data_IF_255768170423
#
_entry.id   IF_255768170423
#
_cell.length_a   1.000
_cell.length_b   1.000
_cell.length_c   1.000
_cell.angle_alpha   90.00
_cell.angle_beta   90.00
_cell.angle_gamma   90.00
#
_symmetry.space_group_name_H-M   'P 1'
#
loop_
_entity.id
_entity.type
_entity.pdbx_description
1 polymer ?
#
# COMPACT_ATOMS: atom_id res chain seq x y z
N UNK A 1 -4.31 20.65 -4.55
CA UNK A 1 -3.78 20.41 -2.66
C UNK A 1 -4.33 20.88 -1.62
N UNK A 2 -5.35 19.52 -1.29
CA UNK A 2 -6.05 20.06 -0.11
C UNK A 2 -5.40 20.69 0.72
N UNK A 3 -5.80 21.96 1.65
CA UNK A 3 -4.97 22.27 2.83
C UNK A 3 -5.48 22.11 4.15
N UNK A 4 -4.41 21.77 4.91
CA UNK A 4 -4.37 20.95 6.26
C UNK A 4 -5.66 21.14 7.29
N UNK A 5 -6.13 22.66 7.04
CA UNK A 5 -6.74 23.20 7.83
C UNK A 5 -8.49 23.11 7.25
N UNK A 6 -8.29 23.01 6.44
CA UNK A 6 -9.49 23.09 5.34
C UNK A 6 -10.71 21.50 6.21
N UNK A 7 -12.04 21.60 6.51
CA UNK A 7 -13.10 20.58 6.61
C UNK A 7 -13.13 20.29 5.09
N UNK A 8 -12.77 19.29 4.46
CA UNK A 8 -13.15 19.24 3.54
C UNK A 8 -13.74 17.67 3.54
N UNK A 9 -15.52 17.81 3.09
CA UNK A 9 -16.34 16.44 2.62
C UNK A 9 -15.82 15.53 1.74
N UNK A 10 -15.44 14.66 1.91
CA UNK A 10 -14.85 13.78 1.26
C UNK A 10 -15.74 13.05 1.16
N UNK A 11 -16.33 12.13 -0.64
CA UNK A 11 -16.83 11.27 -1.01
C UNK A 11 -16.38 10.13 -1.98
N UNK A 12 -16.92 8.85 -1.51
CA UNK A 12 -16.25 7.50 -2.67
C UNK A 12 -16.01 8.28 -4.52
N UNK A 13 -16.29 9.21 -4.95
CA UNK A 13 -16.46 10.24 -6.08
C UNK A 13 -15.24 10.78 -6.10
N UNK A 14 -14.52 11.57 -4.85
CA UNK A 14 -13.23 11.90 -4.64
C UNK A 14 -12.05 10.63 -4.81
N UNK A 15 -12.29 9.21 -4.60
CA UNK A 15 -11.92 8.17 -4.36
C UNK A 15 -11.25 7.44 -5.48
N UNK A 16 -9.88 7.35 -5.39
CA UNK A 16 -9.39 6.37 -6.46
C UNK A 16 -8.83 5.17 -5.77
N UNK A 17 -8.90 3.88 -6.15
CA UNK A 17 -8.31 2.66 -5.62
C UNK A 17 -6.91 2.26 -6.77
N UNK A 18 -5.58 2.46 -6.17
CA UNK A 18 -4.80 1.72 -7.22
C UNK A 18 -4.43 0.53 -6.41
N UNK A 19 -4.51 -0.26 -7.27
CA UNK A 19 -3.58 -2.03 -7.00
C UNK A 19 -2.82 -2.04 -7.85
N UNK A 20 -1.69 -2.63 -7.68
CA UNK A 20 -0.62 -3.50 -8.74
C UNK A 20 -0.28 -4.65 -9.18
N UNK A 21 -0.34 -5.51 -10.24
CA UNK A 21 0.18 -6.12 -10.18
C UNK A 21 1.71 -7.35 -11.03
N UNK A 22 2.17 -8.34 -10.37
CA UNK A 22 2.93 -8.69 -11.14
C UNK A 22 2.40 -10.55 -12.03
N UNK A 23 3.16 -10.77 -13.12
CA UNK A 23 2.65 -12.04 -13.62
C UNK A 23 2.14 -13.02 -12.74
N UNK A 24 2.95 -13.40 -11.59
CA UNK A 24 2.91 -14.29 -10.88
C UNK A 24 1.60 -14.23 -10.03
N UNK A 25 1.07 -12.89 -9.80
CA UNK A 25 -0.32 -12.62 -8.68
C UNK A 25 -1.48 -12.24 -10.01
N UNK A 26 -1.23 -12.36 -11.19
CA UNK A 26 -2.25 -12.27 -12.10
C UNK A 26 -3.57 -12.14 -11.56
N UNK A 27 -3.57 -13.85 -10.77
CA UNK A 27 -5.03 -14.70 -10.49
C UNK A 27 -5.87 -13.61 -9.73
N UNK A 28 -5.12 -13.17 -8.71
CA UNK A 28 -5.08 -12.56 -7.53
C UNK A 28 -5.87 -11.08 -7.91
N UNK A 29 -5.12 -10.37 -8.68
CA UNK A 29 -5.33 -9.08 -9.14
C UNK A 29 -6.85 -9.31 -10.02
N UNK A 30 -7.13 -10.22 -10.95
CA UNK A 30 -8.55 -10.59 -11.50
C UNK A 30 -9.77 -10.57 -10.29
N UNK A 31 -9.50 -11.47 -9.38
CA UNK A 31 -10.03 -11.70 -8.53
C UNK A 31 -11.06 -10.60 -7.62
N UNK A 32 -9.87 -9.50 -7.81
CA UNK A 32 -9.95 -8.29 -6.92
C UNK A 32 -11.22 -7.38 -7.55
N UNK A 33 -10.57 -7.47 -8.92
CA UNK A 33 -11.44 -6.41 -9.50
C UNK A 33 -12.73 -7.42 -9.98
N UNK A 34 -12.78 -8.49 -9.88
CA UNK A 34 -14.30 -9.08 -10.08
C UNK A 34 -14.97 -8.74 -8.88
N UNK A 35 -14.45 -8.97 -7.40
CA UNK A 35 -15.53 -8.36 -6.26
C UNK A 35 -15.82 -6.77 -6.14
N UNK A 36 -14.52 -6.15 -6.99
CA UNK A 36 -14.89 -4.70 -7.05
C UNK A 36 -15.85 -4.22 -7.51
N UNK A 37 -15.71 -4.98 -8.72
CA UNK A 37 -17.23 -5.05 -9.86
C UNK A 37 -18.65 -5.02 -9.81
N UNK A 38 -18.77 -6.04 -8.49
CA UNK A 38 -19.35 -6.68 -8.37
C UNK A 38 -20.37 -5.61 -6.98
N UNK A 39 -19.34 -5.23 -6.27
CA UNK A 39 -20.02 -4.23 -4.77
C UNK A 39 -20.54 -2.99 -5.67
N UNK A 40 -21.92 -3.24 -4.90
CA UNK A 40 -22.58 -1.68 -5.45
C UNK A 40 -22.29 -0.63 -4.78
N UNK A 41 -21.74 -0.15 -3.75
CA UNK A 41 -20.82 0.75 -3.34
C UNK A 41 -19.72 1.23 -4.23
N UNK A 42 -19.44 0.77 -5.56
CA UNK A 42 -18.04 1.21 -5.60
C UNK A 42 -18.31 1.66 -7.21
N UNK A 43 -19.39 1.35 -7.56
CA UNK A 43 -19.23 1.62 -9.43
C UNK A 43 -19.36 2.91 -10.02
N UNK A 44 -19.18 4.24 -8.97
CA UNK A 44 -18.47 5.21 -8.97
C UNK A 44 -17.36 5.69 -9.09
N UNK A 45 -16.47 4.64 -8.45
CA UNK A 45 -15.09 4.92 -7.59
C UNK A 45 -14.29 4.38 -9.21
N UNK A 46 -12.98 5.34 -9.12
CA UNK A 46 -12.24 5.08 -10.03
C UNK A 46 -11.44 3.82 -9.40
N UNK A 47 -11.19 2.81 -10.59
CA UNK A 47 -10.30 1.29 -10.00
C UNK A 47 -8.87 1.70 -11.07
N UNK A 48 -7.92 2.01 -10.71
CA UNK A 48 -7.07 1.52 -11.18
C UNK A 48 -5.82 0.55 -10.86
N UNK A 49 -5.32 0.34 -12.01
CA UNK A 49 -4.42 -1.27 -11.72
C UNK A 49 -2.94 -0.85 -12.70
N UNK A 50 -2.22 -0.75 -12.06
CA UNK A 50 -0.56 -1.14 -12.72
C UNK A 50 0.09 -2.44 -12.82
N UNK A 51 0.06 -2.79 -14.00
CA UNK A 51 0.94 -3.41 -14.34
C UNK A 51 2.53 -3.77 -14.29
N UNK A 52 3.16 -4.90 -13.84
CA UNK A 52 4.36 -4.89 -13.42
C UNK A 52 5.32 -5.29 -14.94
N UNK A 53 6.80 -4.61 -15.25
CA UNK A 53 7.04 -4.86 -16.62
C UNK A 53 6.99 -6.45 -16.73
N UNK A 54 6.93 -7.35 -15.93
CA UNK A 54 7.07 -8.82 -16.15
C UNK A 54 6.04 -9.30 -16.73
N UNK A 55 4.84 -8.46 -16.29
CA UNK A 55 3.49 -9.08 -17.32
C UNK A 55 3.51 -8.43 -19.09
N UNK A 56 3.23 -9.69 -19.42
CA UNK A 56 3.44 -9.52 -21.54
C UNK A 56 2.71 -8.73 -22.30
N UNK A 57 2.43 -7.98 -23.29
CA UNK A 57 1.56 -6.98 -24.01
C UNK A 57 -0.28 -8.19 -24.22
N UNK A 58 0.30 -9.42 -24.76
CA UNK A 58 -0.73 -10.35 -24.66
C UNK A 58 -1.66 -10.49 -23.53
N UNK A 59 -0.90 -10.64 -22.19
CA UNK A 59 -1.73 -10.51 -21.17
C UNK A 59 -2.22 -9.48 -20.72
N UNK A 60 -1.74 -7.75 -21.26
CA UNK A 60 -2.21 -6.80 -20.59
C UNK A 60 -3.61 -6.85 -21.32
N UNK A 61 -3.72 -7.23 -22.91
CA UNK A 61 -4.50 -6.89 -23.67
C UNK A 61 -5.88 -7.88 -22.63
N UNK A 62 -5.17 -9.39 -22.34
CA UNK A 62 -6.47 -10.07 -21.95
C UNK A 62 -7.24 -9.40 -20.54
N UNK A 63 -6.11 -8.86 -19.47
CA UNK A 63 -6.74 -8.00 -18.69
C UNK A 63 -7.22 -6.87 -18.84
N UNK A 64 -7.10 -6.68 -19.40
CA UNK A 64 -8.32 -5.26 -20.24
C UNK A 64 -9.83 -5.44 -20.33
N UNK A 65 -9.47 -7.44 -20.84
CA UNK A 65 -11.31 -7.46 -20.89
C UNK A 65 -11.83 -8.90 -19.73
N UNK A 66 -10.96 -9.08 -18.77
CA UNK A 66 -11.89 -9.26 -17.85
C UNK A 66 -11.74 -8.83 -16.43
N UNK A 67 -10.76 -7.11 -16.69
CA UNK A 67 -11.30 -6.86 -15.76
C UNK A 67 -11.84 -4.85 -16.55
N UNK A 68 -12.79 -5.04 -16.92
CA UNK A 68 -13.53 -3.95 -17.86
C UNK A 68 -13.32 -2.47 -16.86
N UNK A 69 -13.28 -2.55 -15.86
CA UNK A 69 -13.61 -1.47 -15.06
C UNK A 69 -12.58 -0.79 -14.68
N UNK A 70 -11.51 -1.61 -14.66
CA UNK A 70 -10.26 -0.83 -14.25
C UNK A 70 -9.09 -0.25 -15.20
N UNK A 71 -9.43 1.30 -14.83
CA UNK A 71 -8.15 1.76 -15.69
C UNK A 71 -6.50 1.40 -15.83
N UNK A 72 -6.26 0.32 -16.99
CA UNK A 72 -5.11 -0.15 -16.91
C UNK A 72 -3.78 0.72 -16.89
N UNK A 73 -2.61 0.57 -16.50
CA UNK A 73 -1.57 1.74 -16.44
C UNK A 73 -0.18 0.66 -16.67
N UNK A 74 0.64 1.21 -17.64
CA UNK A 74 1.93 0.35 -17.55
C UNK A 74 3.08 1.31 -17.39
N UNK A 75 4.32 1.09 -16.75
CA UNK A 75 5.61 2.10 -16.56
C UNK A 75 6.31 1.43 -16.56
N UNK A 76 7.18 1.63 -17.59
CA UNK A 76 8.67 1.11 -17.97
C UNK A 76 9.75 1.67 -16.74
N UNK A 77 9.76 0.11 -15.64
CA UNK A 77 10.76 0.48 -14.53
C UNK A 77 12.18 0.35 -15.00
N UNK A 78 12.74 0.33 -16.07
CA UNK A 78 13.87 0.02 -16.33
C UNK A 78 14.33 1.47 -16.89
N UNK A 79 13.24 2.58 -16.53
CA UNK A 79 13.80 3.97 -16.47
C UNK A 79 13.72 3.77 -14.88
N UNK A 80 14.04 3.62 -13.47
CA UNK A 80 14.71 3.70 -12.43
C UNK A 80 15.70 2.92 -12.00
N UNK A 81 16.29 3.37 -11.23
CA UNK A 81 17.12 2.59 -10.66
C UNK A 81 16.72 0.91 -10.53
N UNK A 82 17.74 -0.17 -10.72
CA UNK A 82 17.29 -1.76 -11.32
C UNK A 82 16.78 -1.87 -10.12
N UNK A 83 17.24 -1.93 -8.92
CA UNK A 83 16.64 -2.21 -7.74
C UNK A 83 15.09 -2.02 -7.21
N UNK A 84 14.55 -1.04 -7.80
CA UNK A 84 13.02 -0.53 -8.23
C UNK A 84 12.28 -1.78 -8.58
N UNK A 85 12.52 -2.59 -9.68
CA UNK A 85 12.00 -3.25 -10.66
C UNK A 85 11.76 -5.02 -9.39
N UNK A 86 12.50 -4.54 -8.08
CA UNK A 86 12.37 -5.71 -7.22
C UNK A 86 11.55 -6.23 -6.74
N UNK A 87 10.49 -7.33 -7.31
CA UNK A 87 9.58 -7.62 -6.58
C UNK A 87 9.49 -7.89 -5.32
N UNK A 88 10.53 -7.97 -4.60
CA UNK A 88 10.61 -8.89 -3.20
C UNK A 88 10.60 -7.27 -2.69
N UNK A 89 11.10 -6.44 -3.06
CA UNK A 89 11.28 -5.05 -2.31
C UNK A 89 9.96 -4.33 -2.39
N UNK A 90 9.44 -4.53 -3.27
CA UNK A 90 7.58 -3.53 -3.50
C UNK A 90 7.84 -2.00 -3.64
N UNK A 91 9.18 -1.67 -3.57
CA UNK A 91 9.30 -0.44 -3.85
C UNK A 91 8.38 0.62 -5.08
N UNK A 92 8.20 0.00 -6.29
CA UNK A 92 7.38 0.12 -7.41
C UNK A 92 6.39 0.91 -6.78
N UNK A 93 5.39 0.54 -5.68
CA UNK A 93 4.41 0.38 -5.21
C UNK A 93 4.38 2.02 -4.99
N UNK A 94 5.04 2.49 -4.09
CA UNK A 94 5.19 3.95 -4.13
C UNK A 94 4.81 4.67 -5.15
N UNK A 95 5.92 4.38 -6.31
CA UNK A 95 5.67 4.78 -7.51
C UNK A 95 4.17 5.19 -8.23
N UNK A 96 3.60 4.09 -7.79
CA UNK A 96 2.36 3.99 -8.99
C UNK A 96 0.85 4.47 -7.56
N UNK A 97 1.63 4.67 -6.52
CA UNK A 97 0.12 5.22 -5.60
C UNK A 97 0.52 7.04 -5.74
N UNK A 98 1.82 7.43 -5.51
CA UNK A 98 2.35 8.79 -5.75
C UNK A 98 1.58 9.06 -7.00
N UNK A 99 2.21 8.48 -8.58
CA UNK A 99 1.47 9.06 -9.80
C UNK A 99 -0.01 9.15 -9.63
N UNK A 100 -0.70 8.42 -8.81
CA UNK A 100 -2.22 8.56 -8.71
C UNK A 100 -2.55 9.79 -7.90
N UNK A 101 -1.98 9.92 -6.95
CA UNK A 101 -1.95 10.89 -5.74
C UNK A 101 -1.59 12.27 -6.29
N UNK A 102 -0.65 12.26 -7.55
CA UNK A 102 -0.49 13.54 -7.83
C UNK A 102 -2.20 13.96 -8.64
N UNK A 103 -3.09 13.43 -9.06
CA UNK A 103 -3.97 13.30 -9.69
C UNK A 103 -5.29 13.37 -9.19
N UNK A 104 -4.99 12.77 -7.92
CA UNK A 104 -6.85 12.24 -7.39
C UNK A 104 -6.45 13.03 -5.63
N UNK A 105 -8.10 13.40 -4.95
CA UNK A 105 -7.84 14.18 -3.77
C UNK A 105 -7.48 12.77 -2.94
N UNK A 106 -7.85 11.30 -3.26
CA UNK A 106 -8.11 10.68 -2.17
C UNK A 106 -7.71 9.45 -3.01
N UNK A 107 -6.82 8.74 -2.36
CA UNK A 107 -5.92 7.22 -3.24
C UNK A 107 -5.92 6.61 -2.02
N UNK A 108 -6.96 4.85 -2.10
CA UNK A 108 -6.37 4.43 -1.55
C UNK A 108 -5.62 2.84 -2.35
N UNK A 109 -4.47 2.92 -1.98
CA UNK A 109 -3.18 1.86 -2.52
C UNK A 109 -3.77 0.73 -1.63
N UNK A 110 -3.91 -0.84 -2.72
CA UNK A 110 -4.12 -1.67 -1.68
C UNK A 110 -3.28 -2.92 -2.71
N UNK A 111 -2.77 -4.11 -2.00
CA UNK A 111 -2.13 -5.49 -2.57
C UNK A 111 -3.69 -6.17 -3.65
N UNK A 112 -2.77 -6.82 -4.68
CA UNK A 112 -3.48 -7.25 -5.57
C UNK A 112 -4.50 -8.54 -4.56
N UNK A 113 -4.17 -9.22 -3.70
CA UNK A 113 -4.68 -10.26 -3.05
C UNK A 113 -5.72 -9.55 -2.10
N UNK A 114 -6.65 -7.98 -2.44
CA UNK A 114 -7.16 -7.44 -1.26
C UNK A 114 -8.87 -7.83 -2.08
N UNK A 115 -9.99 -7.43 -1.85
CA UNK A 115 -10.99 -8.75 -2.02
C UNK A 115 -12.12 -7.56 -1.36
N UNK A 116 -13.26 -7.18 -1.88
CA UNK A 116 -14.01 -6.13 -1.93
C UNK A 116 -15.11 -7.12 -1.04
N UNK A 117 -15.75 -6.51 0.20
CA UNK A 117 -16.72 -7.91 1.13
C UNK A 117 -18.16 -6.99 0.47
N UNK A 118 -19.37 -7.45 0.21
CA UNK A 118 -20.06 -6.64 -0.26
C UNK A 118 -21.25 -6.10 1.19
N UNK A 119 -20.97 -6.19 2.23
CA UNK A 119 -21.20 -5.80 3.47
C UNK A 119 -20.45 -4.70 4.40
N UNK A 120 -18.99 -4.81 3.98
CA UNK A 120 -17.92 -4.14 4.29
C UNK A 120 -18.45 -2.37 4.32
N UNK A 121 -18.51 -2.15 5.62
CA UNK A 121 -18.91 -1.02 5.63
C UNK A 121 -18.04 0.62 5.16
N UNK A 122 -17.45 1.19 4.01
CA UNK A 122 -16.66 1.56 3.91
C UNK A 122 -16.43 3.21 4.24
N UNK A 123 -17.42 3.39 5.12
CA UNK A 123 -17.15 4.58 6.15
C UNK A 123 -16.06 4.22 7.33
N UNK A 124 -16.07 2.96 7.45
CA UNK A 124 -14.99 2.52 8.79
C UNK A 124 -13.94 1.55 8.08
N UNK A 125 -13.33 1.76 7.79
CA UNK A 125 -11.92 1.66 7.05
C UNK A 125 -10.95 1.24 8.79
N UNK A 126 -10.80 0.25 9.63
CA UNK A 126 -10.12 -0.19 11.01
C UNK A 126 -9.04 -0.34 10.30
N UNK A 127 -7.83 0.01 10.30
CA UNK A 127 -6.84 -0.30 10.11
C UNK A 127 -6.19 -0.81 11.44
N UNK A 128 -5.93 -1.99 11.82
CA UNK A 128 -5.44 -1.99 12.92
C UNK A 128 -3.89 -1.96 12.99
N UNK A 129 -3.21 -1.99 12.02
CA UNK A 129 -1.70 -1.70 11.65
C UNK A 129 -1.43 -1.30 10.34
N UNK A 130 -0.02 -0.43 10.01
CA UNK A 130 -0.35 0.34 8.55
C UNK A 130 0.34 -0.45 7.48
N UNK A 131 -0.08 -1.77 7.43
CA UNK A 131 0.14 -2.69 6.52
C UNK A 131 0.24 -2.43 5.10
N UNK A 132 1.38 -2.49 4.59
CA UNK A 132 1.56 -1.82 3.41
C UNK A 132 0.77 -2.63 1.65
N UNK A 133 -0.52 -3.83 2.36
CA UNK A 133 -0.92 -4.19 1.37
C UNK A 133 -2.55 -3.30 1.26
N UNK A 134 -2.90 -2.62 2.39
CA UNK A 134 -3.60 -1.65 2.21
C UNK A 134 -3.12 -0.05 2.71
N UNK A 135 -3.19 1.36 2.16
CA UNK A 135 -2.72 2.34 2.64
C UNK A 135 -3.86 3.32 2.36
N UNK A 136 -4.58 4.07 2.78
CA UNK A 136 -4.78 5.53 2.51
C UNK A 136 -4.56 6.39 2.22
N UNK A 137 -4.17 7.78 1.09
CA UNK A 137 -3.76 8.50 1.13
C UNK A 137 -5.01 9.77 0.71
N UNK A 138 -4.50 10.86 1.51
CA UNK A 138 -4.97 12.25 1.46
C UNK A 138 -4.07 13.03 0.57
N UNK A 139 -4.39 13.57 -0.38
CA UNK A 139 -3.64 14.97 -1.35
C UNK A 139 -3.69 16.05 -0.69
N UNK A 140 -3.45 16.18 0.26
CA UNK A 140 -2.65 17.52 1.38
C UNK A 140 -1.54 17.82 1.36
N UNK A 141 -0.79 18.72 1.68
CA UNK A 141 0.51 18.83 2.16
C UNK A 141 1.14 18.40 2.77
N UNK A 142 0.83 17.69 3.93
CA UNK A 142 1.34 16.68 5.17
C UNK A 142 1.11 15.41 4.27
N UNK A 143 0.53 15.31 3.40
CA UNK A 143 0.36 13.45 2.72
C UNK A 143 1.57 13.59 1.54
N UNK A 144 1.44 14.79 0.99
CA UNK A 144 2.61 14.77 0.19
C UNK A 144 4.02 14.97 0.53
N UNK A 145 4.25 15.36 1.65
CA UNK A 145 5.17 15.50 2.24
C UNK A 145 5.53 13.74 2.38
N UNK A 146 5.16 12.86 3.09
CA UNK A 146 5.26 11.49 3.69
C UNK A 146 5.42 10.79 2.35
N UNK A 147 4.41 11.19 1.49
CA UNK A 147 4.84 10.34 0.00
C UNK A 147 5.97 10.50 -1.04
N UNK A 148 6.89 11.88 -0.84
CA UNK A 148 8.22 12.31 -1.23
C UNK A 148 8.85 11.88 -0.89
N UNK A 149 8.98 11.72 1.14
CA UNK A 149 9.93 10.88 1.96
C UNK A 149 10.20 9.22 1.29
N UNK A 150 8.79 8.76 1.16
CA UNK A 150 8.51 7.21 0.51
C UNK A 150 9.50 7.25 -0.50
N UNK A 151 9.02 7.97 -1.73
CA UNK A 151 9.94 7.89 -3.09
C UNK A 151 11.03 7.79 -3.10
N UNK A 152 11.34 9.10 -2.11
CA UNK A 152 12.59 9.45 -1.87
C UNK A 152 13.63 7.88 -1.33
N UNK A 153 12.90 7.26 -0.64
CA UNK A 153 13.66 6.13 0.28
C UNK A 153 13.22 5.03 -0.66
N UNK A 154 12.78 4.62 -1.68
CA UNK A 154 12.41 3.34 -2.68
C UNK A 154 12.99 3.85 -3.76
N UNK A 155 13.64 5.04 -4.39
CA UNK A 155 14.52 5.41 -5.04
C UNK A 155 16.38 5.55 -4.68
N UNK A 156 16.16 5.34 -3.39
CA UNK A 156 17.63 5.00 -2.69
C UNK A 156 17.72 3.96 -2.42
N UNK A 157 18.84 3.08 -3.24
CA UNK A 157 19.53 1.64 -3.02
C UNK A 157 18.68 1.29 -1.42
N UNK A 158 19.90 1.89 -0.03
CA UNK A 158 19.99 1.14 1.40
C UNK A 158 19.13 1.61 2.28
N UNK A 159 17.91 2.48 1.42
CA UNK A 159 16.79 3.40 2.69
C UNK A 159 15.60 2.23 2.75
N UNK A 160 15.27 1.74 1.39
CA UNK A 160 13.65 1.07 2.09
C UNK A 160 14.43 -0.71 2.07
N UNK A 161 15.11 -1.01 1.24
CA UNK A 161 16.26 -2.13 1.62
C UNK A 161 17.43 -1.96 2.01
N UNK A 162 17.86 -1.57 3.38
CA UNK A 162 19.10 -1.68 3.79
C UNK A 162 20.37 -2.66 3.43
N UNK A 163 21.56 -2.33 3.88
CA UNK A 163 22.68 -3.56 3.18
C UNK A 163 21.91 -4.94 4.32
N UNK A 164 22.30 -5.99 3.60
CA UNK A 164 21.92 -7.17 4.79
C UNK A 164 20.74 -7.73 5.10
N UNK A 165 19.33 -6.54 4.59
CA UNK A 165 17.97 -6.93 5.14
C UNK A 165 17.26 -8.00 4.21
N UNK A 166 16.37 -9.00 4.67
CA UNK A 166 15.88 -9.52 3.87
C UNK A 166 14.28 -10.06 3.85
N UNK A 167 13.32 -10.22 3.25
CA UNK A 167 11.86 -10.48 3.17
C UNK A 167 11.46 -11.75 3.93
N UNK A 168 12.91 -12.81 4.18
CA UNK A 168 12.46 -13.83 5.26
C UNK A 168 12.89 -13.54 6.31
N UNK A 169 11.97 -13.81 8.07
CA UNK A 169 12.44 -13.42 8.75
C UNK A 169 12.35 -14.88 9.58
N UNK A 170 13.47 -15.21 10.43
CA UNK A 170 13.91 -16.27 11.29
C UNK A 170 13.00 -15.86 12.59
N UNK A 171 11.55 -16.51 12.67
CA UNK A 171 11.05 -16.10 14.10
C UNK A 171 11.39 -16.61 15.30
N UNK A 172 12.34 -17.60 15.30
CA UNK A 172 13.45 -17.96 16.18
C UNK A 172 14.43 -16.90 16.93
N UNK A 173 14.66 -16.41 15.65
CA UNK A 173 15.72 -15.26 16.75
C UNK A 173 15.23 -13.86 16.92
N UNK A 174 14.24 -13.30 16.26
CA UNK A 174 13.20 -12.78 16.78
C UNK A 174 12.91 -12.56 18.54
N UNK A 175 12.50 -14.08 18.74
CA UNK A 175 11.41 -13.89 19.98
C UNK A 175 12.88 -14.01 21.28
N UNK A 176 14.30 -14.47 20.75
CA UNK A 176 15.33 -14.42 21.73
C UNK A 176 15.85 -13.19 22.17
N UNK A 177 15.70 -12.32 20.82
CA UNK A 177 16.44 -10.90 20.82
C UNK A 177 15.23 -9.48 20.17
N UNK A 178 14.22 -9.16 20.95
CA UNK A 178 13.09 -8.68 20.49
C UNK A 178 14.12 -6.80 19.93
N UNK A 179 14.81 -6.76 20.89
CA UNK A 179 15.60 -5.23 20.83
C UNK A 179 16.76 -5.38 19.85
N UNK A 180 17.05 -6.12 19.00
CA UNK A 180 18.22 -6.06 18.37
C UNK A 180 17.53 -6.54 16.77
N UNK A 181 17.75 -5.54 16.01
CA UNK A 181 17.24 -5.53 14.27
C UNK A 181 17.49 -7.02 14.10
N UNK A 182 16.63 -7.33 13.26
CA UNK A 182 16.38 -9.02 13.07
C UNK A 182 17.38 -9.21 12.04
N UNK A 183 17.79 -8.27 10.94
CA UNK A 183 18.03 -8.34 9.39
C UNK A 183 16.82 -8.84 8.26
N UNK A 184 16.09 -8.40 9.21
CA UNK A 184 14.49 -8.99 7.85
C UNK A 184 13.58 -8.27 8.27
N UNK A 185 12.49 -7.44 7.42
CA UNK A 185 11.52 -6.48 7.42
C UNK A 185 10.95 -6.78 6.40
N UNK A 186 9.63 -6.19 6.12
CA UNK A 186 8.63 -6.20 4.93
C UNK A 186 8.87 -4.56 4.61
N UNK A 187 9.52 -4.73 3.72
CA UNK A 187 10.37 -3.27 2.65
C UNK A 187 9.78 -2.27 2.88
N UNK A 188 8.58 -2.15 2.00
CA UNK A 188 7.76 -0.84 1.88
C UNK A 188 6.67 -0.59 3.27
N UNK A 189 6.45 -1.30 3.48
CA UNK A 189 5.83 -1.49 5.10
C UNK A 189 6.41 -0.70 5.93
N UNK A 190 7.72 -1.42 6.45
CA UNK A 190 8.27 -0.80 7.33
C UNK A 190 9.10 1.22 7.09
N UNK A 191 9.56 0.91 6.08
CA UNK A 191 9.70 2.17 5.69
C UNK A 191 8.81 3.54 5.95
N UNK A 192 7.25 3.21 5.25
CA UNK A 192 6.52 4.03 5.39
C UNK A 192 6.15 4.23 7.22
N UNK A 193 6.11 3.16 7.84
CA UNK A 193 6.16 3.06 9.27
C UNK A 193 6.82 4.38 10.10
N UNK A 194 8.75 4.17 10.11
CA UNK A 194 9.34 4.95 10.10
C UNK A 194 8.90 6.41 9.75
N UNK A 195 9.04 6.23 8.37
CA UNK A 195 8.59 7.82 8.13
C UNK A 195 7.52 8.62 8.78
N UNK A 196 6.24 7.72 8.80
CA UNK A 196 5.00 8.15 9.61
C UNK A 196 5.65 8.76 11.07
N UNK A 197 6.29 7.98 11.59
CA UNK A 197 6.81 8.60 13.65
C UNK A 197 7.63 9.21 12.78
N UNK A 198 8.50 9.54 11.83
CA UNK A 198 9.41 10.94 11.85
C UNK A 198 8.21 12.15 11.61
N UNK A 199 7.48 12.13 10.64
CA UNK A 199 6.97 12.87 10.00
C UNK A 199 5.93 13.85 11.07
N UNK A 200 5.07 12.44 11.81
CA UNK A 200 3.76 12.81 12.28
C UNK A 200 3.40 12.40 13.76
N UNK A 201 4.71 12.09 14.31
CA UNK A 201 4.62 11.13 15.58
C UNK A 201 3.93 10.11 15.31
N UNK A 202 3.45 9.34 14.12
CA UNK A 202 3.12 8.39 14.58
C UNK A 202 3.34 7.58 15.32
N UNK A 203 2.39 6.57 16.03
CA UNK A 203 2.65 5.44 16.85
C UNK A 203 1.85 4.45 17.32
N UNK A 204 1.69 3.29 16.07
CA UNK A 204 1.09 2.19 16.37
C UNK A 204 1.71 1.57 17.62
N UNK A 205 1.79 1.72 18.40
CA UNK A 205 2.65 1.13 20.02
C UNK A 205 3.95 -0.07 20.00
N UNK A 206 4.84 -0.46 18.62
CA UNK A 206 5.26 0.51 17.53
C UNK A 206 6.12 -0.34 16.70
N UNK A 207 5.17 -0.54 15.82
CA UNK A 207 5.08 -1.13 14.74
C UNK A 207 5.20 -3.49 15.22
N UNK A 208 4.25 -3.69 15.65
CA UNK A 208 4.23 -4.41 16.36
C UNK A 208 3.75 -6.04 15.76
N UNK A 209 4.68 -6.88 16.37
CA UNK A 209 3.88 -8.33 16.17
C UNK A 209 3.61 -8.69 17.26
N UNK A 210 2.37 -8.72 18.49
CA UNK A 210 2.26 -9.43 19.48
C UNK A 210 1.82 -10.68 19.38
N UNK A 211 2.66 -11.40 20.17
CA UNK A 211 1.95 -13.10 20.72
C UNK A 211 1.16 -12.78 22.12
N UNK A 212 0.62 -13.49 22.23
CA UNK A 212 -0.34 -13.49 23.19
C UNK A 212 -0.14 -13.76 24.65
N UNK A 213 0.07 -13.12 25.95
CA UNK A 213 0.20 -13.19 26.87
C UNK A 213 -0.13 -11.99 28.20
N UNK A 214 0.08 -10.53 27.35
CA UNK A 214 -0.45 -9.62 27.99
C UNK A 214 -1.75 -8.91 27.97
N UNK A 215 -2.71 -8.81 28.58
CA UNK A 215 -3.86 -8.11 28.64
C UNK A 215 -4.07 -6.79 29.29
N UNK A 216 -3.92 -5.83 28.67
CA UNK A 216 -4.17 -4.62 29.01
C UNK A 216 -5.77 -4.76 29.11
N UNK A 217 -6.37 -4.95 30.66
CA UNK A 217 -8.04 -4.51 30.69
C UNK A 217 -8.06 -3.35 29.68
N UNK A 218 -8.75 -3.31 29.08
CA UNK A 218 -9.36 -2.17 28.60
C UNK A 218 -10.64 -1.65 29.43
N UNK A 219 -10.43 -1.15 30.90
CA UNK A 219 -10.95 -0.48 31.36
C UNK A 219 -10.63 1.25 31.35
N UNK A 220 -11.92 1.80 31.11
CA UNK A 220 -13.19 2.10 31.30
C UNK A 220 -13.96 2.86 30.31
N UNK A 221 -15.10 3.15 30.60
CA UNK A 221 -16.47 3.69 30.18
C UNK A 221 -15.72 5.21 30.00
N UNK A 222 -15.95 5.58 28.68
CA UNK A 222 -17.06 7.30 29.71
C UNK A 222 -17.45 7.59 28.43
#
# INVERSE_FOLDING_TARGET
MVKDDERVTLGLKDLAIVTSTSLNHMGEAIRSCDTFQQHPQLKNVTFLMYLHDDVPSEVRILYSKLCPVAKIFSLNLKKYPEYVEDLSQYRFKSIYQALALHKYKVVLGMDSSVRFVKDANLETIELMEFQGGVVLWINTENGWKIMKKLLHCALKKDCMAPIGATDKCNGSEITVHPNKFSGCHRFDQSAINLILFEEAGYRSDIFQWQYPGLYVERSEKL
#
